data_IF_135541403436
#
_entry.id   IF_135541403436
#
_cell.length_a   1.000
_cell.length_b   1.000
_cell.length_c   1.000
_cell.angle_alpha   90.00
_cell.angle_beta   90.00
_cell.angle_gamma   90.00
#
_symmetry.space_group_name_H-M   'P 1'
#
loop_
_entity.id
_entity.type
_entity.pdbx_description
1 polymer ?
#
# COMPACT_ATOMS: atom_id res chain seq x y z
N UNK A 1 -8.13 -30.14 -24.66
CA UNK A 1 -6.17 -29.82 -24.34
C UNK A 1 -6.03 -29.10 -23.15
N UNK A 2 -5.53 -29.33 -21.99
CA UNK A 2 -5.98 -28.49 -20.41
C UNK A 2 -4.89 -27.81 -20.41
N UNK A 3 -5.12 -26.35 -20.24
CA UNK A 3 -4.04 -25.48 -20.26
C UNK A 3 -3.51 -25.74 -18.82
N UNK A 4 -2.40 -25.28 -19.19
CA UNK A 4 -1.16 -24.98 -17.37
C UNK A 4 -1.37 -23.85 -17.52
N UNK A 5 -1.34 -23.41 -16.02
CA UNK A 5 -0.58 -22.43 -15.34
C UNK A 5 0.10 -22.05 -15.68
N UNK A 6 0.67 -20.55 -15.42
CA UNK A 6 2.68 -20.21 -15.48
C UNK A 6 2.41 -20.03 -14.55
N UNK A 7 3.00 -20.72 -13.56
CA UNK A 7 3.94 -20.23 -12.39
C UNK A 7 5.47 -19.52 -13.10
N UNK A 8 5.31 -18.02 -11.86
CA UNK A 8 6.63 -17.67 -12.27
C UNK A 8 8.02 -18.45 -11.47
N UNK A 9 8.60 -19.11 -12.86
CA UNK A 9 10.08 -19.38 -12.44
C UNK A 9 10.74 -18.12 -11.63
N UNK A 10 11.08 -18.79 -10.25
CA UNK A 10 12.40 -18.21 -9.90
C UNK A 10 13.55 -18.73 -10.48
N UNK A 11 14.70 -18.15 -10.96
CA UNK A 11 16.05 -18.58 -10.96
C UNK A 11 16.65 -19.05 -9.81
N UNK A 12 16.86 -20.38 -9.68
CA UNK A 12 17.57 -20.80 -8.15
C UNK A 12 19.24 -21.31 -8.48
N UNK A 13 20.09 -20.54 -8.17
CA UNK A 13 21.30 -21.17 -7.90
C UNK A 13 21.23 -21.63 -6.81
N UNK A 14 22.04 -23.48 -6.71
CA UNK A 14 22.45 -23.74 -5.73
C UNK A 14 23.64 -23.46 -5.67
N UNK A 15 24.04 -23.00 -4.46
CA UNK A 15 25.53 -22.82 -3.88
C UNK A 15 26.14 -24.27 -3.47
N UNK A 16 27.21 -24.72 -4.42
CA UNK A 16 28.50 -25.79 -3.91
C UNK A 16 28.44 -25.44 -2.67
N UNK A 17 28.07 -26.67 -1.94
CA UNK A 17 28.88 -26.19 -0.75
C UNK A 17 29.41 -28.02 -0.67
N UNK A 18 30.79 -27.54 -1.28
CA UNK A 18 32.10 -28.77 -0.81
C UNK A 18 32.03 -28.16 0.51
N UNK A 19 31.84 -29.57 1.30
CA UNK A 19 32.88 -30.18 2.54
C UNK A 19 31.49 -31.09 3.29
N UNK A 20 32.47 -32.46 3.50
CA UNK A 20 32.18 -33.59 4.73
C UNK A 20 30.98 -33.04 5.66
N UNK A 21 30.10 -34.07 5.40
CA UNK A 21 29.21 -34.29 6.84
C UNK A 21 29.76 -35.85 7.36
N UNK A 22 29.63 -35.54 8.66
CA UNK A 22 29.86 -36.83 9.33
C UNK A 22 28.45 -37.48 9.53
N UNK A 23 28.46 -38.93 9.61
CA UNK A 23 27.53 -39.72 9.06
C UNK A 23 26.51 -39.70 11.10
N UNK A 24 25.62 -39.32 11.92
CA UNK A 24 24.71 -39.36 12.84
C UNK A 24 24.32 -38.53 13.55
N UNK A 25 23.29 -37.81 12.46
CA UNK A 25 22.43 -36.52 13.12
C UNK A 25 21.38 -36.79 12.59
N UNK A 26 20.34 -36.63 12.78
CA UNK A 26 18.30 -36.56 12.97
C UNK A 26 18.60 -35.13 11.43
N UNK A 27 18.06 -35.55 10.61
CA UNK A 27 17.58 -33.94 9.21
C UNK A 27 16.55 -33.29 9.89
N UNK A 28 16.68 -32.35 11.31
CA UNK A 28 15.39 -31.70 11.37
C UNK A 28 16.25 -30.53 12.22
N UNK A 29 16.94 -30.11 11.46
CA UNK A 29 17.38 -28.26 11.63
C UNK A 29 17.83 -27.66 10.72
N UNK A 30 17.74 -28.12 9.11
CA UNK A 30 18.01 -26.81 8.11
C UNK A 30 17.42 -25.33 8.63
N UNK A 31 17.86 -24.58 9.61
CA UNK A 31 17.94 -23.00 9.24
C UNK A 31 17.79 -22.47 8.56
N UNK A 32 16.48 -22.55 7.02
CA UNK A 32 16.87 -21.65 6.26
C UNK A 32 16.76 -20.24 6.45
N UNK A 33 18.23 -20.05 6.08
CA UNK A 33 18.44 -18.51 6.32
C UNK A 33 18.08 -18.18 4.80
N UNK A 34 17.06 -17.22 4.53
CA UNK A 34 16.54 -16.43 3.50
C UNK A 34 17.60 -14.98 3.85
N UNK A 35 18.68 -15.36 2.74
CA UNK A 35 19.70 -13.64 2.11
C UNK A 35 18.30 -12.86 0.86
N UNK A 36 17.62 -11.73 1.90
CA UNK A 36 16.69 -11.30 0.69
C UNK A 36 18.04 -9.84 0.80
N UNK A 37 18.09 -10.34 -1.25
CA UNK A 37 18.93 -9.31 -1.77
C UNK A 37 18.48 -7.81 -1.68
N UNK A 38 19.18 -7.15 -0.76
CA UNK A 38 18.80 -5.31 -0.52
C UNK A 38 19.28 -5.37 -1.40
N UNK A 39 18.02 -4.29 -2.72
CA UNK A 39 18.57 -3.14 -3.15
C UNK A 39 19.46 -1.92 -2.46
N UNK A 40 20.49 -2.01 -3.37
CA UNK A 40 21.87 -0.86 -2.68
C UNK A 40 20.84 0.68 -2.60
N UNK A 41 20.17 1.17 -3.79
CA UNK A 41 19.48 2.11 -3.67
C UNK A 41 18.41 2.82 -2.43
N UNK A 42 17.95 1.44 -1.92
CA UNK A 42 16.95 1.30 -0.41
C UNK A 42 18.06 1.27 0.62
N UNK A 43 19.00 2.67 0.72
CA UNK A 43 19.39 2.27 1.87
C UNK A 43 19.89 2.33 2.94
N UNK A 44 18.41 2.94 3.59
CA UNK A 44 18.14 3.41 5.10
C UNK A 44 16.57 3.37 4.76
N UNK A 45 16.38 2.18 4.98
CA UNK A 45 14.39 2.03 5.66
C UNK A 45 14.47 1.40 6.92
N UNK A 46 13.93 2.01 8.02
CA UNK A 46 14.18 1.67 9.25
C UNK A 46 12.64 0.86 9.17
N UNK A 47 12.46 -0.04 9.91
CA UNK A 47 11.35 -0.37 11.10
C UNK A 47 11.10 -0.17 12.18
N UNK A 48 9.81 0.55 12.06
CA UNK A 48 9.10 0.77 13.39
C UNK A 48 7.85 0.10 13.65
N UNK A 49 8.14 -0.97 14.57
CA UNK A 49 7.24 -2.02 14.54
C UNK A 49 6.88 -3.03 13.32
N UNK A 50 5.93 -2.97 13.16
CA UNK A 50 5.31 -3.59 11.35
C UNK A 50 5.60 -3.05 10.49
N UNK A 51 5.73 -1.26 10.54
CA UNK A 51 5.67 -0.72 9.46
C UNK A 51 7.24 0.03 9.26
N UNK A 52 7.49 -0.32 7.80
CA UNK A 52 8.82 0.35 7.07
C UNK A 52 8.83 1.58 6.63
N UNK A 53 9.22 2.23 7.14
CA UNK A 53 9.87 3.74 7.17
C UNK A 53 11.18 3.62 6.41
N UNK A 54 10.74 4.58 5.03
CA UNK A 54 12.21 4.92 4.47
C UNK A 54 12.63 6.07 4.88
N UNK A 55 13.21 6.15 5.22
CA UNK A 55 14.18 7.83 5.82
C UNK A 55 15.16 8.26 5.12
N UNK A 56 15.55 7.93 4.51
CA UNK A 56 16.09 8.14 3.15
C UNK A 56 16.08 7.48 1.66
N UNK A 57 16.08 8.03 0.67
CA UNK A 57 15.88 7.71 -0.50
C UNK A 57 16.99 8.55 -1.31
N UNK A 58 18.05 7.69 -1.29
CA UNK A 58 19.22 8.49 -2.09
C UNK A 58 19.39 7.21 -3.53
N UNK A 59 18.59 7.14 -4.06
CA UNK A 59 18.00 6.72 -4.73
C UNK A 59 18.22 7.54 -6.59
N UNK A 60 19.26 7.26 -7.12
CA UNK A 60 19.07 7.36 -8.72
C UNK A 60 17.78 7.93 -8.87
N UNK A 61 17.21 9.47 -10.00
CA UNK A 61 16.07 9.54 -10.52
C UNK A 61 16.08 8.54 -11.67
N UNK A 62 15.41 8.06 -12.12
CA UNK A 62 14.80 6.64 -13.13
C UNK A 62 14.71 7.81 -14.83
N UNK A 63 15.51 7.27 -15.08
CA UNK A 63 15.05 7.77 -16.90
C UNK A 63 14.36 6.85 -18.36
N UNK A 64 13.97 6.91 -18.98
CA UNK A 64 13.81 6.49 -19.75
C UNK A 64 14.51 5.49 -20.50
N UNK A 65 15.42 6.57 -21.27
CA UNK A 65 16.99 5.58 -21.37
C UNK A 65 17.75 4.56 -21.16
N UNK A 66 17.83 4.69 -19.50
CA UNK A 66 18.61 3.29 -18.55
C UNK A 66 17.23 2.47 -18.49
N UNK A 67 15.91 2.98 -18.83
CA UNK A 67 14.98 1.69 -19.03
C UNK A 67 14.65 0.73 -20.24
N UNK A 68 15.00 1.44 -20.92
CA UNK A 68 15.14 0.95 -22.41
C UNK A 68 16.27 -0.17 -22.57
N UNK A 69 17.14 0.31 -21.76
CA UNK A 69 18.53 -0.43 -21.68
C UNK A 69 18.72 -1.41 -21.07
N UNK A 70 17.94 -1.34 -20.09
CA UNK A 70 17.32 -2.81 -19.14
C UNK A 70 18.12 -2.44 -18.28
N UNK A 71 18.37 -1.45 -18.01
CA UNK A 71 19.60 -0.81 -16.83
C UNK A 71 19.02 -1.50 -14.93
N UNK A 72 17.68 -1.64 -15.12
CA UNK A 72 16.78 -1.55 -13.99
C UNK A 72 16.49 -2.97 -13.71
N UNK A 73 17.87 -4.45 -13.47
CA UNK A 73 17.17 -5.79 -13.72
C UNK A 73 16.49 -5.99 -12.56
N UNK A 74 16.81 -5.72 -11.14
CA UNK A 74 15.39 -5.83 -10.21
C UNK A 74 13.89 -5.28 -10.12
N UNK A 75 13.59 -4.47 -10.96
CA UNK A 75 12.70 -3.30 -11.42
C UNK A 75 11.52 -4.07 -12.19
N UNK A 76 12.43 -4.88 -13.51
CA UNK A 76 12.42 -4.99 -14.97
C UNK A 76 12.25 -6.46 -15.03
N UNK A 77 10.65 -6.86 -15.38
CA UNK A 77 10.35 -8.28 -15.20
C UNK A 77 10.65 -8.90 -16.92
N UNK A 78 10.37 -7.52 -17.87
CA UNK A 78 10.49 -8.25 -19.18
C UNK A 78 10.28 -7.11 -20.59
N UNK A 79 10.15 -7.46 -21.39
CA UNK A 79 9.68 -6.30 -22.41
C UNK A 79 8.31 -6.09 -22.30
N UNK A 80 7.75 -5.17 -22.81
CA UNK A 80 6.56 -4.56 -22.58
C UNK A 80 6.29 -3.97 -24.31
N UNK A 81 5.13 -4.29 -25.02
CA UNK A 81 4.95 -2.94 -26.23
C UNK A 81 4.97 -1.87 -26.43
N UNK A 82 4.76 -1.38 -25.46
CA UNK A 82 5.22 0.29 -24.36
C UNK A 82 6.29 1.01 -24.97
N UNK A 83 7.45 -0.14 -25.11
CA UNK A 83 8.56 0.98 -25.39
C UNK A 83 8.58 0.92 -26.80
N UNK A 84 7.89 0.45 -27.63
CA UNK A 84 7.94 0.52 -29.37
C UNK A 84 7.10 2.10 -29.88
N UNK A 85 6.67 2.49 -28.67
CA UNK A 85 5.90 3.79 -28.95
C UNK A 85 6.92 4.92 -29.20
N UNK A 86 6.72 5.81 -30.82
CA UNK A 86 7.65 6.61 -30.42
C UNK A 86 7.04 8.08 -29.39
N UNK A 87 8.31 8.92 -29.29
CA UNK A 87 7.31 9.66 -27.94
C UNK A 87 6.82 9.69 -26.82
N UNK A 88 6.89 8.69 -26.72
CA UNK A 88 6.67 8.12 -25.26
C UNK A 88 7.64 7.21 -23.98
N UNK A 89 7.92 8.17 -22.82
CA UNK A 89 8.55 8.14 -21.80
C UNK A 89 8.20 6.74 -20.95
N UNK A 90 9.10 6.15 -20.62
CA UNK A 90 8.54 4.93 -20.10
C UNK A 90 8.76 5.37 -18.49
N UNK A 91 9.51 6.57 -17.84
CA UNK A 91 9.35 6.98 -16.81
C UNK A 91 8.41 8.21 -16.47
N UNK A 92 8.10 9.17 -17.16
CA UNK A 92 7.60 10.47 -16.77
C UNK A 92 6.00 10.31 -17.70
N UNK A 93 5.72 9.45 -18.82
CA UNK A 93 4.72 9.05 -19.42
C UNK A 93 3.72 8.58 -18.81
N UNK A 94 4.02 7.63 -17.95
CA UNK A 94 3.17 6.50 -17.19
C UNK A 94 2.89 7.21 -15.73
N UNK A 95 1.65 7.04 -15.63
CA UNK A 95 0.92 7.53 -14.61
C UNK A 95 1.22 6.46 -13.46
N UNK A 96 2.18 6.80 -12.57
CA UNK A 96 2.63 5.74 -11.59
C UNK A 96 1.14 5.72 -10.28
N UNK A 97 1.16 6.78 -10.16
CA UNK A 97 0.27 7.10 -8.67
C UNK A 97 -1.34 7.16 -9.54
N UNK A 98 -2.58 6.27 -8.48
CA UNK A 98 -3.73 6.20 -9.22
C UNK A 98 -3.83 6.06 -7.42
N UNK A 99 -5.19 6.83 -7.54
CA UNK A 99 -5.48 6.98 -6.04
C UNK A 99 -5.94 5.96 -5.34
N UNK A 100 -6.21 5.02 -5.49
CA UNK A 100 -7.07 3.97 -5.22
C UNK A 100 -5.98 2.99 -4.26
N UNK A 101 -4.78 2.98 -5.09
CA UNK A 101 -3.42 2.77 -4.36
C UNK A 101 -2.54 3.48 -3.57
N UNK A 102 -2.99 4.88 -3.83
CA UNK A 102 -1.92 5.57 -2.80
C UNK A 102 -2.92 6.08 -1.69
N UNK A 103 -4.52 6.18 -1.76
CA UNK A 103 -5.33 7.09 -0.72
C UNK A 103 -6.46 5.66 -0.37
N UNK A 104 -6.63 5.42 -0.98
CA UNK A 104 -8.21 4.77 -0.35
C UNK A 104 -7.53 3.03 0.23
N UNK A 105 -7.04 2.53 -0.33
CA UNK A 105 -6.44 1.45 0.49
C UNK A 105 -5.50 1.78 1.04
N UNK A 106 -4.01 2.16 0.27
CA UNK A 106 -3.03 2.36 1.46
C UNK A 106 -3.02 3.09 2.10
N UNK A 107 -3.41 4.26 1.98
CA UNK A 107 -3.45 5.47 3.59
C UNK A 107 -4.63 5.19 4.73
N UNK A 108 -6.09 5.16 3.92
CA UNK A 108 -7.29 5.20 4.53
C UNK A 108 -7.60 3.49 4.98
N UNK A 109 -7.28 2.65 4.40
CA UNK A 109 -7.37 1.11 5.42
C UNK A 109 -6.30 1.09 6.07
N UNK A 110 -5.13 1.44 6.04
CA UNK A 110 -4.41 0.85 6.55
C UNK A 110 -4.09 1.93 7.92
N UNK A 111 -4.50 3.32 8.32
CA UNK A 111 -4.92 3.74 9.42
C UNK A 111 -5.78 2.76 10.02
N UNK A 112 -7.13 2.68 9.74
CA UNK A 112 -8.31 1.38 9.92
C UNK A 112 -7.21 0.36 10.45
N UNK A 113 -6.87 -0.35 9.82
CA UNK A 113 -6.05 -1.38 10.13
C UNK A 113 -5.40 -1.24 11.19
N UNK A 114 -4.27 -0.30 11.43
CA UNK A 114 -3.94 -0.17 12.82
C UNK A 114 -4.69 0.16 13.97
N UNK A 115 -5.50 1.50 13.79
CA UNK A 115 -6.26 1.21 14.79
C UNK A 115 -7.13 0.35 15.45
N UNK A 116 -8.24 -0.78 14.52
CA UNK A 116 -8.49 -2.01 14.52
C UNK A 116 -7.86 -3.33 15.13
N UNK A 117 -6.99 -3.23 14.61
CA UNK A 117 -5.65 -4.76 14.83
C UNK A 117 -4.68 -4.27 15.99
N UNK A 118 -4.60 -2.86 16.20
CA UNK A 118 -3.32 -2.27 17.17
C UNK A 118 -1.83 -2.76 16.75
N UNK A 119 -1.66 -2.88 15.36
CA UNK A 119 -0.64 -3.26 14.49
C UNK A 119 0.75 -2.61 15.25
N UNK A 120 0.68 -1.01 15.73
CA UNK A 120 1.32 0.08 16.17
C UNK A 120 1.85 -0.33 17.39
N UNK A 121 2.60 -0.29 18.35
CA UNK A 121 3.04 0.06 19.63
C UNK A 121 2.58 1.17 20.61
N UNK A 122 2.39 2.12 19.96
CA UNK A 122 2.72 3.56 20.06
C UNK A 122 0.81 3.94 19.99
N UNK A 123 -0.10 3.06 19.22
CA UNK A 123 -1.37 2.98 19.52
C UNK A 123 -2.40 1.97 19.86
N UNK A 124 -3.25 2.58 20.89
CA UNK A 124 -4.16 1.68 21.39
C UNK A 124 -4.87 0.84 20.67
N UNK A 125 -5.20 -0.06 20.29
CA UNK A 125 -6.31 -1.10 19.27
C UNK A 125 -7.83 -0.53 20.14
N UNK A 126 -8.54 -0.08 19.32
CA UNK A 126 -9.73 -0.15 19.67
C UNK A 126 -10.64 -1.53 19.98
N UNK A 127 -11.12 -0.90 21.66
CA UNK A 127 -12.12 -2.17 22.56
C UNK A 127 -13.51 -1.88 21.74
N UNK A 128 -14.04 -3.37 21.79
CA UNK A 128 -15.42 -3.57 21.50
C UNK A 128 -16.17 -2.73 21.12
N UNK A 129 -16.73 -1.57 22.34
CA UNK A 129 -17.49 -0.60 22.22
C UNK A 129 -17.28 0.10 21.35
N UNK A 130 -15.72 0.76 21.32
CA UNK A 130 -15.08 1.26 20.07
C UNK A 130 -15.68 1.00 18.75
N UNK A 131 -15.55 -0.01 18.59
CA UNK A 131 -16.00 -0.45 17.58
C UNK A 131 -17.39 -0.62 17.27
N UNK A 132 -18.26 -0.73 17.90
CA UNK A 132 -19.13 -0.99 18.42
C UNK A 132 -20.49 0.32 17.62
N UNK A 133 -19.77 1.76 18.34
CA UNK A 133 -20.13 3.00 17.95
C UNK A 133 -19.70 3.23 17.13
N UNK A 134 -18.44 2.79 15.86
CA UNK A 134 -18.19 3.42 14.79
C UNK A 134 -19.48 2.55 14.34
N UNK A 135 -19.87 0.82 13.74
CA UNK A 135 -20.52 0.21 13.26
C UNK A 135 -21.95 1.06 13.19
N UNK A 136 -22.56 1.32 14.46
CA UNK A 136 -23.55 1.85 14.46
C UNK A 136 -23.58 3.21 13.78
N UNK A 137 -22.61 3.87 13.74
CA UNK A 137 -22.36 5.11 13.16
C UNK A 137 -22.74 5.14 11.44
N UNK A 138 -22.06 3.91 10.66
CA UNK A 138 -21.80 3.65 9.57
C UNK A 138 -23.23 3.17 8.80
N UNK A 139 -24.06 2.03 9.92
CA UNK A 139 -25.13 1.67 9.71
C UNK A 139 -25.95 2.98 9.71
N UNK A 140 -26.37 3.79 10.60
CA UNK A 140 -26.81 5.04 10.61
C UNK A 140 -27.09 5.87 9.38
N UNK A 141 -25.75 6.04 8.88
CA UNK A 141 -25.71 6.80 7.87
C UNK A 141 -25.96 6.63 6.38
N UNK A 142 -26.70 7.50 5.75
CA UNK A 142 -27.22 7.74 4.47
C UNK A 142 -26.15 7.87 3.45
N UNK A 143 -26.11 6.94 2.30
CA UNK A 143 -25.32 7.49 1.33
C UNK A 143 -25.72 7.95 0.02
N UNK A 144 -24.83 9.11 -0.26
CA UNK A 144 -25.72 9.57 -1.87
C UNK A 144 -26.01 8.09 -3.08
N UNK A 145 -26.89 8.27 -3.68
CA UNK A 145 -26.56 7.32 -4.74
C UNK A 145 -26.10 6.79 -5.60
N UNK A 146 -24.66 7.99 -5.71
CA UNK A 146 -23.56 7.11 -6.67
C UNK A 146 -22.71 6.70 -5.82
N UNK A 147 -22.82 6.24 -4.04
CA UNK A 147 -22.26 5.46 -3.36
C UNK A 147 -22.27 3.91 -3.96
N UNK A 148 -21.05 3.32 -4.53
CA UNK A 148 -21.62 1.90 -5.29
C UNK A 148 -21.98 0.91 -4.10
N UNK A 149 -22.20 0.96 -3.16
CA UNK A 149 -23.09 0.05 -1.62
C UNK A 149 -22.82 0.85 -0.32
N UNK A 150 -23.84 0.50 0.22
CA UNK A 150 -24.09 1.05 1.77
C UNK A 150 -22.69 0.16 2.33
N UNK A 151 -21.81 0.57 3.31
CA UNK A 151 -20.47 0.00 3.84
C UNK A 151 -20.82 -1.17 4.86
N UNK A 152 -19.88 -1.60 4.68
CA UNK A 152 -19.83 -3.12 5.48
C UNK A 152 -19.45 -2.63 7.05
N UNK A 153 -19.73 -2.79 7.75
CA UNK A 153 -19.65 -3.22 9.25
C UNK A 153 -17.59 -3.76 9.15
N UNK A 154 -17.59 -2.92 10.13
CA UNK A 154 -15.66 -2.90 10.46
C UNK A 154 -14.88 -3.88 10.92
N UNK A 155 -15.67 -4.68 11.12
CA UNK A 155 -15.44 -6.52 11.23
C UNK A 155 -14.99 -7.36 10.49
N UNK A 156 -15.28 -6.90 9.00
CA UNK A 156 -14.84 -7.25 7.69
C UNK A 156 -14.37 -6.28 6.69
N UNK A 157 -13.67 -5.33 7.52
CA UNK A 157 -12.27 -4.72 7.39
C UNK A 157 -11.37 -5.00 6.27
N UNK A 158 -10.47 -6.40 6.63
CA UNK A 158 -9.19 -6.92 5.98
C UNK A 158 -10.36 -7.22 4.31
N UNK A 159 -11.34 -7.41 4.18
CA UNK A 159 -12.29 -7.48 3.23
C UNK A 159 -12.69 -6.58 2.06
N UNK A 160 -12.82 -5.14 2.52
CA UNK A 160 -12.90 -4.24 2.13
C UNK A 160 -12.26 -3.34 1.00
N UNK A 161 -12.46 -3.44 0.12
CA UNK A 161 -12.03 -3.12 -1.34
C UNK A 161 -12.03 -1.28 -1.25
N UNK A 162 -11.15 -0.75 -2.28
CA UNK A 162 -11.00 0.65 -1.81
C UNK A 162 -12.23 1.23 -2.63
N UNK A 163 -13.09 0.88 -2.83
CA UNK A 163 -14.37 1.29 -3.22
C UNK A 163 -15.02 1.47 -1.94
N UNK A 164 -15.16 1.06 -0.72
CA UNK A 164 -15.27 1.23 0.32
C UNK A 164 -14.61 2.11 1.26
N UNK A 165 -12.93 2.00 0.98
CA UNK A 165 -12.33 2.39 1.72
C UNK A 165 -12.11 3.96 1.35
N UNK A 166 -12.61 4.92 0.28
CA UNK A 166 -13.46 5.72 -0.63
C UNK A 166 -14.73 6.37 0.47
N UNK A 167 -15.62 5.54 -0.29
CA UNK A 167 -16.58 5.77 0.75
C UNK A 167 -16.90 6.23 2.06
N UNK A 168 -16.15 5.18 2.79
CA UNK A 168 -15.80 5.11 4.14
C UNK A 168 -15.22 6.84 4.19
N UNK A 169 -13.99 7.18 3.54
CA UNK A 169 -13.00 8.14 3.90
C UNK A 169 -14.36 9.10 3.67
N UNK A 170 -14.70 9.47 2.26
CA UNK A 170 -15.33 10.94 1.87
C UNK A 170 -16.96 11.39 2.75
N UNK A 171 -17.47 10.13 3.35
CA UNK A 171 -19.15 10.27 3.68
C UNK A 171 -19.12 9.77 4.99
N UNK A 172 -18.15 8.94 5.86
CA UNK A 172 -18.33 8.33 6.91
C UNK A 172 -17.29 8.96 7.87
N UNK A 173 -16.24 8.66 7.67
CA UNK A 173 -15.06 8.83 8.25
C UNK A 173 -14.73 9.91 9.75
N UNK A 174 -15.53 11.71 9.10
CA UNK A 174 -15.62 12.69 10.59
C UNK A 174 -16.55 11.85 11.04
N UNK A 175 -17.31 11.55 11.42
CA UNK A 175 -18.67 11.08 12.04
C UNK A 175 -18.58 10.00 12.64
N UNK A 176 -18.07 9.17 12.19
CA UNK A 176 -17.81 8.02 12.40
C UNK A 176 -16.62 7.69 13.57
N UNK A 177 -15.69 8.43 13.07
CA UNK A 177 -13.91 8.31 14.41
C UNK A 177 -14.44 9.88 15.25
N UNK A 178 -15.30 10.38 15.33
CA UNK A 178 -15.38 11.42 16.37
C UNK A 178 -15.53 10.81 17.98
N UNK A 179 -14.30 11.18 18.53
CA UNK A 179 -14.65 10.70 20.16
C UNK A 179 -13.91 9.19 20.46
N UNK A 180 -14.16 8.67 19.06
CA UNK A 180 -13.41 7.52 19.47
C UNK A 180 -11.90 7.20 19.04
N UNK A 181 -11.07 8.30 18.19
CA UNK A 181 -9.74 8.53 17.87
C UNK A 181 -9.55 9.58 19.63
N UNK A 182 -8.04 9.28 19.48
CA UNK A 182 -7.56 10.33 20.72
C UNK A 182 -8.08 11.62 19.85
N UNK A 183 -7.46 12.92 20.84
CA UNK A 183 -7.78 14.76 19.84
C UNK A 183 -6.70 14.55 18.96
N UNK A 184 -5.78 14.15 19.59
CA UNK A 184 -4.24 14.25 18.21
C UNK A 184 -4.73 13.67 17.18
N UNK A 185 -4.76 12.32 17.52
CA UNK A 185 -5.19 11.53 15.87
C UNK A 185 -6.51 11.74 15.57
N UNK A 186 -7.59 12.12 15.91
CA UNK A 186 -8.75 12.90 15.12
C UNK A 186 -8.31 14.43 14.64
N UNK A 187 -7.58 15.03 15.23
CA UNK A 187 -6.85 16.11 14.30
C UNK A 187 -6.19 15.86 13.20
N UNK A 188 -5.00 14.81 13.12
CA UNK A 188 -4.48 14.65 11.96
C UNK A 188 -5.10 13.48 11.31
N UNK A 189 -6.34 13.07 11.72
CA UNK A 189 -6.90 12.43 10.66
C UNK A 189 -7.84 13.12 9.07
N UNK A 190 -8.53 14.36 9.99
CA UNK A 190 -9.09 15.54 9.71
C UNK A 190 -7.79 16.60 8.75
N UNK A 191 -6.89 16.49 8.88
CA UNK A 191 -5.68 17.42 7.87
C UNK A 191 -5.84 16.38 6.61
N UNK A 192 -5.55 15.07 6.82
CA UNK A 192 -5.56 14.32 6.08
C UNK A 192 -6.76 14.12 5.31
N UNK A 193 -8.32 14.30 5.55
CA UNK A 193 -9.24 14.65 4.85
C UNK A 193 -9.19 15.40 4.06
N UNK A 194 -8.95 16.43 4.71
CA UNK A 194 -9.41 18.14 4.21
C UNK A 194 -8.20 17.99 3.22
N UNK A 195 -7.19 17.57 3.22
CA UNK A 195 -6.08 17.55 2.00
C UNK A 195 -6.45 16.73 0.89
N UNK A 196 -7.12 15.27 1.09
CA UNK A 196 -7.78 14.41 -0.21
C UNK A 196 -8.70 15.55 -1.02
N UNK A 197 -9.84 16.28 0.00
CA UNK A 197 -11.26 16.88 -0.36
C UNK A 197 -10.57 17.86 -1.26
N UNK A 198 -9.27 18.67 -0.86
CA UNK A 198 -8.55 20.01 -1.43
C UNK A 198 -8.39 19.32 -3.04
N UNK A 199 -7.49 18.27 -2.71
CA UNK A 199 -6.51 18.30 -4.10
C UNK A 199 -7.76 17.55 -5.30
N UNK A 200 -8.90 16.79 -4.69
CA UNK A 200 -10.19 16.15 -5.56
C UNK A 200 -11.17 17.46 -5.95
N UNK A 201 -10.92 18.76 -5.55
CA UNK A 201 -11.50 20.03 -5.79
C UNK A 201 -11.33 20.39 -7.16
N UNK A 202 -11.68 20.32 -8.50
CA UNK A 202 -11.37 20.98 -9.38
C UNK A 202 -10.69 22.55 -8.96
N UNK A 203 -9.48 22.65 -9.35
CA UNK A 203 -9.34 24.06 -9.40
C UNK A 203 -9.87 24.85 -10.44
N UNK A 204 -10.90 25.68 -10.05
CA UNK A 204 -11.42 26.66 -10.88
C UNK A 204 -10.04 27.35 -11.97
N UNK A 205 -9.63 26.44 -13.21
CA UNK A 205 -8.36 27.36 -13.44
C UNK A 205 -9.24 28.56 -13.84
N UNK A 206 -8.98 29.68 -13.09
CA UNK A 206 -8.84 31.14 -13.34
C UNK A 206 -8.40 31.18 -14.89
N UNK A 207 -9.19 31.05 -15.98
CA UNK A 207 -8.89 31.69 -17.49
C UNK A 207 -8.22 33.00 -16.75
N UNK A 208 -6.68 32.71 -17.33
CA UNK A 208 -5.67 34.52 -17.49
C UNK A 208 -6.72 34.55 -18.59
N UNK A 209 -7.98 36.18 -18.41
CA UNK A 209 -7.83 36.49 -19.22
C UNK A 209 -6.87 37.69 -19.13
N UNK A 210 -5.87 37.63 -20.63
CA UNK A 210 -4.73 38.08 -21.11
C UNK A 210 -3.94 37.56 -22.32
#
# INVERSE_FOLDING_TARGET
>A
MTVRPLLTRCRWEETDLSSHVPHGSSPLTASCQWKRQSDPSLSTSRWVDTVRLLTETNANKRTDDAFRNQEYVLHQTGSTPLMDLENFDMIEDIIVGDRLHQIDIEVTKKLLTIWYFGVLRSTKRWNQGQRQIINQRLQRQTFPLEAPRKLRCLDDLPYWKGSECKAFLHYAAPVALRGVLTKEQYQHFMLYFCGVIFIKSPQKTLERRR
#
